data_IF_027109033672
#
_entry.id   IF_027109033672
#
_cell.length_a   1.000
_cell.length_b   1.000
_cell.length_c   1.000
_cell.angle_alpha   90.00
_cell.angle_beta   90.00
_cell.angle_gamma   90.00
#
_symmetry.space_group_name_H-M   'P 1'
#
loop_
_entity.id
_entity.type
_entity.pdbx_description
1 polymer ?
#
# COMPACT_ATOMS: atom_id res chain seq x y z
N UNK A 1 -20.69 -16.76 -11.88
CA UNK A 1 -19.55 -15.35 -10.96
C UNK A 1 -20.19 -14.30 -11.08
N UNK A 2 -20.43 -13.54 -9.77
CA UNK A 2 -21.27 -12.29 -9.74
C UNK A 2 -19.37 -11.25 -9.81
N UNK A 3 -19.39 -10.43 -10.67
CA UNK A 3 -18.04 -9.83 -10.72
C UNK A 3 -18.62 -9.04 -10.04
N UNK A 4 -17.52 -8.34 -9.20
CA UNK A 4 -17.48 -7.26 -8.45
C UNK A 4 -17.42 -6.13 -9.28
N UNK A 5 -17.72 -4.96 -9.71
CA UNK A 5 -17.27 -4.19 -9.84
C UNK A 5 -16.25 -3.31 -9.16
N UNK A 6 -16.27 -3.67 -7.59
CA UNK A 6 -15.17 -2.74 -7.06
C UNK A 6 -13.77 -3.21 -7.29
N UNK A 7 -13.94 -4.71 -7.39
CA UNK A 7 -12.31 -5.26 -7.49
C UNK A 7 -12.10 -5.17 -8.87
N UNK A 8 -12.69 -4.77 -10.48
CA UNK A 8 -12.30 -4.38 -11.06
C UNK A 8 -11.83 -3.21 -11.44
N UNK A 9 -12.62 -1.89 -10.79
CA UNK A 9 -12.28 -0.25 -10.75
C UNK A 9 -10.94 -1.05 -10.19
N UNK A 10 -10.75 -1.39 -9.09
CA UNK A 10 -9.10 -2.18 -8.24
C UNK A 10 -7.88 -2.23 -8.90
N UNK A 11 -8.45 -2.92 -10.20
CA UNK A 11 -7.79 -3.99 -11.02
C UNK A 11 -6.81 -2.72 -11.96
N UNK A 12 -8.07 -1.76 -12.37
CA UNK A 12 -7.64 -1.16 -13.50
C UNK A 12 -6.69 0.18 -12.78
N UNK A 13 -6.82 0.31 -11.39
CA UNK A 13 -6.53 1.66 -11.19
C UNK A 13 -5.03 1.07 -10.63
N UNK A 14 -4.88 0.01 -9.97
CA UNK A 14 -3.64 -1.06 -9.89
C UNK A 14 -3.06 -0.74 -11.22
N UNK A 15 -3.19 -1.52 -11.82
CA UNK A 15 -2.72 -1.56 -13.48
C UNK A 15 -2.39 0.16 -13.94
N UNK A 16 -2.75 0.98 -13.88
CA UNK A 16 -2.74 2.04 -13.92
C UNK A 16 -0.93 2.78 -13.32
N UNK A 17 -1.14 3.02 -12.01
CA UNK A 17 -0.60 2.66 -10.85
C UNK A 17 0.91 2.12 -11.30
N UNK A 18 0.98 0.48 -11.36
CA UNK A 18 1.54 -0.01 -11.82
C UNK A 18 2.31 0.85 -12.89
N UNK A 19 2.14 0.95 -13.77
CA UNK A 19 2.45 1.63 -14.89
C UNK A 19 2.93 2.82 -15.11
N UNK A 20 2.57 3.69 -14.69
CA UNK A 20 2.99 5.30 -13.96
C UNK A 20 4.45 4.89 -13.07
N UNK A 21 4.47 3.87 -11.93
CA UNK A 21 5.76 3.49 -11.06
C UNK A 21 6.57 2.86 -12.47
N UNK A 22 6.85 2.11 -13.21
CA UNK A 22 7.43 1.34 -14.31
C UNK A 22 7.98 2.33 -15.23
N UNK A 23 7.09 3.30 -15.58
CA UNK A 23 7.69 4.88 -16.59
C UNK A 23 8.22 5.40 -15.78
N UNK A 24 7.84 5.94 -14.66
CA UNK A 24 8.69 6.69 -13.47
C UNK A 24 9.91 6.49 -13.45
N UNK A 25 10.41 5.35 -13.02
CA UNK A 25 11.84 4.52 -13.02
C UNK A 25 12.75 4.35 -13.72
N UNK A 26 12.54 4.66 -14.60
CA UNK A 26 13.66 5.13 -15.91
C UNK A 26 13.89 6.57 -16.30
N UNK A 27 12.28 7.23 -15.94
CA UNK A 27 12.72 8.42 -16.31
C UNK A 27 13.40 9.38 -15.14
N UNK A 28 13.17 10.93 -15.69
CA UNK A 28 14.15 11.74 -14.95
C UNK A 28 13.08 12.04 -13.85
N UNK A 29 14.10 12.53 -12.56
CA UNK A 29 13.81 12.95 -11.32
C UNK A 29 13.80 14.15 -10.98
N UNK A 30 14.79 15.07 -11.88
CA UNK A 30 15.46 16.43 -11.56
C UNK A 30 15.59 16.88 -12.95
N UNK A 31 15.39 18.06 -13.30
CA UNK A 31 15.63 18.84 -14.61
C UNK A 31 16.20 20.31 -14.35
N UNK A 32 17.24 20.19 -14.70
CA UNK A 32 17.99 21.69 -14.59
C UNK A 32 17.25 22.51 -15.06
N UNK A 33 17.11 23.75 -14.48
CA UNK A 33 16.58 24.66 -14.91
C UNK A 33 17.05 25.83 -15.78
N UNK A 34 18.31 25.43 -16.11
CA UNK A 34 19.11 26.60 -16.56
C UNK A 34 19.67 25.61 -17.58
N UNK A 35 19.78 26.13 -19.02
CA UNK A 35 20.58 25.49 -19.92
C UNK A 35 21.88 25.51 -19.69
N UNK A 36 22.90 24.53 -19.57
CA UNK A 36 24.57 25.00 -19.27
C UNK A 36 25.19 25.65 -20.30
N UNK A 37 26.27 26.20 -19.95
CA UNK A 37 26.75 26.82 -20.88
C UNK A 37 26.80 25.75 -22.59
N UNK A 38 27.11 25.00 -22.64
CA UNK A 38 26.87 24.00 -23.66
C UNK A 38 25.47 24.04 -24.53
N UNK A 39 24.35 24.46 -24.24
CA UNK A 39 22.85 24.01 -24.84
C UNK A 39 22.73 22.81 -24.16
N UNK A 40 23.47 21.76 -23.43
CA UNK A 40 22.82 20.77 -22.89
C UNK A 40 22.03 21.22 -21.51
N UNK A 41 21.02 20.46 -21.41
CA UNK A 41 19.87 20.48 -20.14
C UNK A 41 20.82 18.78 -19.50
N UNK A 42 21.52 18.88 -18.11
CA UNK A 42 21.41 17.98 -18.13
C UNK A 42 20.44 17.31 -16.65
N UNK A 43 19.95 15.98 -16.52
CA UNK A 43 19.25 15.90 -16.41
C UNK A 43 19.60 14.73 -15.23
N UNK A 44 19.07 14.78 -13.95
CA UNK A 44 19.45 13.74 -13.12
C UNK A 44 18.07 12.62 -12.74
N UNK A 45 19.04 10.83 -13.11
CA UNK A 45 18.10 10.42 -12.53
C UNK A 45 18.10 9.61 -11.54
N UNK A 46 17.59 8.67 -10.99
CA UNK A 46 17.68 7.81 -9.69
C UNK A 46 19.00 6.96 -9.90
N UNK A 47 18.97 6.62 -11.28
CA UNK A 47 20.44 6.15 -11.69
C UNK A 47 21.88 6.64 -11.83
N UNK A 48 21.98 7.90 -11.86
CA UNK A 48 23.27 8.28 -12.46
C UNK A 48 22.23 9.84 -13.08
N UNK A 49 23.60 10.68 -13.37
CA UNK A 49 23.59 11.75 -14.06
C UNK A 49 23.60 11.41 -16.07
N UNK A 50 22.60 11.78 -15.84
CA UNK A 50 22.56 12.07 -18.15
C UNK A 50 23.23 13.64 -18.70
N UNK A 51 24.41 13.62 -19.61
CA UNK A 51 24.63 15.25 -19.55
C UNK A 51 23.76 15.50 -20.80
N UNK A 52 22.73 14.83 -21.55
CA UNK A 52 21.60 15.41 -22.48
C UNK A 52 20.39 14.56 -21.72
N UNK A 53 19.42 15.04 -21.66
CA UNK A 53 18.06 14.12 -21.24
C UNK A 53 17.76 13.50 -22.39
N UNK A 54 18.02 13.91 -23.86
CA UNK A 54 17.63 13.15 -25.20
C UNK A 54 18.91 11.97 -25.22
N UNK A 55 20.05 12.03 -24.67
CA UNK A 55 21.11 10.86 -24.93
C UNK A 55 20.41 9.45 -24.38
N UNK A 56 20.95 8.64 -24.44
CA UNK A 56 21.17 7.28 -23.44
C UNK A 56 22.01 6.81 -22.52
N UNK A 57 23.12 8.03 -22.79
CA UNK A 57 24.77 7.20 -21.99
C UNK A 57 24.81 7.84 -21.04
N UNK A 58 24.79 7.26 -19.96
CA UNK A 58 25.22 8.05 -18.52
C UNK A 58 26.53 8.70 -18.77
N UNK A 59 26.50 9.93 -18.02
CA UNK A 59 27.54 10.64 -18.32
C UNK A 59 28.28 10.42 -16.42
N UNK A 60 27.98 10.42 -15.52
CA UNK A 60 28.27 9.61 -14.18
C UNK A 60 27.38 8.56 -13.80
N UNK A 61 27.65 7.90 -12.81
CA UNK A 61 26.93 6.87 -11.94
C UNK A 61 26.26 7.72 -10.72
N UNK A 62 25.15 7.58 -9.96
CA UNK A 62 24.63 8.26 -8.87
C UNK A 62 25.78 8.45 -7.45
N UNK A 63 26.96 6.97 -7.95
CA UNK A 63 27.80 6.79 -6.72
C UNK A 63 29.02 7.91 -7.31
N UNK A 64 29.36 7.81 -8.32
CA UNK A 64 30.48 9.08 -8.71
C UNK A 64 29.75 10.44 -8.83
N UNK A 65 28.41 10.32 -8.76
CA UNK A 65 28.19 12.13 -9.01
C UNK A 65 28.07 12.56 -7.66
N UNK A 66 27.85 11.92 -6.37
CA UNK A 66 27.56 12.00 -5.07
C UNK A 66 29.02 11.69 -4.26
N UNK A 67 30.13 11.61 -5.01
CA UNK A 67 31.51 11.06 -4.25
C UNK A 67 31.66 12.64 -3.16
N UNK A 68 31.73 13.65 -3.28
CA UNK A 68 31.77 14.41 -2.11
C UNK A 68 30.64 15.01 -0.98
N UNK A 69 29.47 14.20 -1.54
CA UNK A 69 28.16 14.21 -0.80
C UNK A 69 28.01 13.09 0.08
N UNK A 70 28.45 12.10 0.78
CA UNK A 70 28.09 11.31 1.89
C UNK A 70 26.90 10.58 1.89
N UNK A 71 26.21 11.88 2.49
CA UNK A 71 25.02 11.84 2.90
C UNK A 71 23.70 11.64 1.88
N UNK A 72 23.82 12.47 0.91
CA UNK A 72 23.30 12.27 -0.88
C UNK A 72 23.11 10.93 -1.41
N UNK A 73 24.48 10.54 -1.37
CA UNK A 73 24.74 9.20 -2.24
C UNK A 73 23.78 8.01 -1.42
N UNK A 74 23.72 8.06 0.04
CA UNK A 74 23.28 7.26 0.93
C UNK A 74 21.71 7.11 0.54
N UNK A 75 20.88 8.36 0.32
CA UNK A 75 19.92 8.45 0.09
C UNK A 75 19.19 7.90 -1.33
N UNK A 76 20.50 8.34 -2.77
CA UNK A 76 20.26 8.09 -3.77
C UNK A 76 20.20 6.15 -3.49
N UNK A 77 21.31 5.65 -3.24
CA UNK A 77 21.47 4.35 -3.24
C UNK A 77 20.11 3.53 -2.19
N UNK A 78 19.66 4.09 -1.19
CA UNK A 78 18.17 3.25 -0.17
C UNK A 78 17.38 4.05 -1.58
N UNK A 79 16.60 5.12 -2.15
CA UNK A 79 15.65 5.01 -3.05
C UNK A 79 15.68 4.13 -4.20
N UNK A 80 16.99 3.76 -5.01
CA UNK A 80 16.80 2.79 -5.78
C UNK A 80 16.74 0.94 -5.25
N UNK A 81 17.25 0.82 -4.29
CA UNK A 81 15.98 -0.25 -3.29
C UNK A 81 14.79 -0.12 -3.27
N UNK A 82 14.22 0.69 -2.51
CA UNK A 82 12.82 1.04 -2.69
C UNK A 82 12.23 0.93 -3.67
N UNK A 83 12.70 2.13 -4.69
CA UNK A 83 11.80 1.63 -5.88
C UNK A 83 11.69 0.27 -6.79
N UNK A 84 12.78 -0.67 -6.53
CA UNK A 84 12.68 -1.78 -7.37
C UNK A 84 11.42 -2.87 -6.72
N UNK A 85 11.82 -2.46 -4.78
CA UNK A 85 10.70 -2.99 -3.92
C UNK A 85 9.39 -2.79 -4.29
N UNK A 86 9.29 -1.50 -4.45
CA UNK A 86 8.01 -0.68 -4.62
C UNK A 86 7.10 -1.65 -6.21
N UNK A 87 8.13 -1.79 -7.17
CA UNK A 87 8.01 -2.84 -8.55
C UNK A 87 7.15 -3.28 -8.23
N UNK A 88 7.98 -5.03 -7.51
CA UNK A 88 7.63 -5.67 -7.07
C UNK A 88 6.41 -5.73 -6.15
N UNK A 89 6.23 -5.20 -5.36
CA UNK A 89 4.89 -5.05 -4.57
C UNK A 89 3.96 -4.51 -5.17
N UNK A 90 3.54 -3.68 -6.37
CA UNK A 90 2.98 -2.95 -7.08
C UNK A 90 2.37 -4.10 -8.18
N UNK A 91 3.18 -5.04 -8.52
CA UNK A 91 3.01 -6.17 -9.89
C UNK A 91 2.54 -7.19 -9.08
N UNK A 92 3.07 -7.85 -7.39
CA UNK A 92 2.52 -9.05 -6.68
C UNK A 92 0.69 -8.57 -6.92
N UNK A 93 0.78 -7.11 -6.41
CA UNK A 93 -0.66 -6.59 -5.76
C UNK A 93 -1.70 -6.69 -7.00
N UNK A 94 -1.17 -6.61 -7.89
CA UNK A 94 -1.85 -6.48 -9.30
C UNK A 94 -2.28 -8.01 -9.44
N UNK A 95 -1.30 -8.71 -9.76
CA UNK A 95 -1.40 -10.74 -10.03
C UNK A 95 -2.25 -11.35 -8.63
N UNK A 96 -2.07 -10.38 -7.64
CA UNK A 96 -3.11 -11.35 -6.78
C UNK A 96 -4.50 -10.62 -6.99
N UNK A 97 -4.57 -9.45 -7.37
CA UNK A 97 -5.66 -9.08 -7.81
C UNK A 97 -7.03 -9.56 -8.77
N UNK A 98 -5.69 -9.92 -9.87
CA UNK A 98 -6.58 -11.00 -10.45
C UNK A 98 -6.48 -12.48 -10.48
N UNK A 99 -6.07 -13.11 -9.36
CA UNK A 99 -6.50 -14.21 -9.00
C UNK A 99 -7.68 -13.93 -8.19
N UNK A 100 -7.94 -13.01 -7.46
CA UNK A 100 -9.18 -12.64 -6.48
C UNK A 100 -10.43 -12.11 -7.82
N UNK A 101 -10.17 -12.15 -8.70
CA UNK A 101 -11.40 -12.74 -9.83
C UNK A 101 -11.69 -13.92 -9.44
N UNK A 102 -10.89 -14.85 -9.67
CA UNK A 102 -11.27 -16.06 -9.87
C UNK A 102 -11.59 -17.03 -8.71
N UNK A 103 -10.67 -16.44 -7.54
CA UNK A 103 -11.02 -17.29 -6.09
C UNK A 103 -11.13 -16.23 -4.94
N UNK A 104 -11.62 -16.39 -4.07
CA UNK A 104 -12.58 -16.32 -2.48
C UNK A 104 -11.36 -15.61 -2.03
N UNK A 105 -12.62 -14.66 -0.87
CA UNK A 105 -11.82 -13.76 -0.09
C UNK A 105 -11.11 -13.30 1.09
N UNK A 106 -10.02 -14.27 1.32
CA UNK A 106 -9.14 -14.64 2.04
C UNK A 106 -7.50 -13.52 1.38
N UNK A 107 -7.50 -13.23 0.27
CA UNK A 107 -6.71 -12.40 -0.39
C UNK A 107 -6.16 -11.18 -0.34
N UNK A 108 -7.68 -10.58 0.15
CA UNK A 108 -8.20 -9.46 0.25
C UNK A 108 -7.34 -8.77 0.88
N UNK A 109 -7.28 -9.17 2.05
CA UNK A 109 -6.48 -8.82 3.49
C UNK A 109 -4.87 -8.71 3.04
N UNK A 110 -4.52 -9.95 2.29
CA UNK A 110 -2.86 -9.83 1.53
C UNK A 110 -2.66 -9.00 0.79
N UNK A 111 -3.88 -8.31 0.13
CA UNK A 111 -4.00 -7.63 -1.29
C UNK A 111 -3.80 -6.13 -0.59
N UNK A 112 -5.06 -5.54 0.22
CA UNK A 112 -4.90 -4.51 1.14
C UNK A 112 -3.21 -4.36 2.07
N UNK A 113 -2.52 -5.21 2.87
CA UNK A 113 -1.32 -5.27 3.18
C UNK A 113 -0.57 -4.71 2.47
N UNK A 114 -0.39 -5.60 1.23
CA UNK A 114 0.58 -5.18 0.06
C UNK A 114 0.44 -3.57 -0.88
N UNK A 115 -1.09 -3.44 -0.84
CA UNK A 115 -0.99 -1.63 -0.98
C UNK A 115 -0.55 -1.00 0.20
N UNK A 116 -0.87 -0.97 1.28
CA UNK A 116 0.02 0.21 2.33
C UNK A 116 1.02 -0.12 2.17
N UNK A 117 1.75 -1.42 2.29
CA UNK A 117 3.57 -1.38 2.12
C UNK A 117 3.55 -0.61 0.54
N UNK A 118 2.92 -0.68 -0.22
CA UNK A 118 3.36 -0.23 -1.48
C UNK A 118 3.14 1.39 -1.24
N UNK A 119 2.02 1.91 -1.36
CA UNK A 119 1.88 3.21 -0.76
C UNK A 119 3.59 4.13 0.83
N UNK A 120 2.99 3.13 1.82
CA UNK A 120 4.35 3.70 2.37
C UNK A 120 6.06 3.80 1.75
N UNK A 121 6.16 2.76 1.04
CA UNK A 121 7.87 2.89 0.62
C UNK A 121 7.51 3.58 -0.70
N UNK A 122 6.90 4.04 -1.46
CA UNK A 122 6.81 4.94 -1.88
C UNK A 122 6.42 6.35 -1.53
N UNK A 123 5.91 6.49 -0.34
CA UNK A 123 5.73 7.53 -0.03
C UNK A 123 7.36 8.35 0.51
N UNK A 124 7.65 6.75 1.27
CA UNK A 124 9.33 7.01 1.50
C UNK A 124 10.28 7.46 0.46
N UNK A 125 10.14 6.59 -0.49
CA UNK A 125 11.14 7.66 -1.52
C UNK A 125 10.73 8.86 -1.66
N UNK A 126 9.77 9.43 -2.26
CA UNK A 126 9.32 10.84 -2.27
C UNK A 126 9.87 11.51 -1.27
N UNK A 127 9.42 11.20 -0.25
CA UNK A 127 10.05 11.93 0.93
C UNK A 127 11.61 12.16 0.85
N UNK A 128 12.05 10.92 1.00
CA UNK A 128 13.72 10.90 0.43
C UNK A 128 14.25 12.02 -0.68
N UNK A 129 13.81 11.66 -1.75
CA UNK A 129 13.75 12.89 -2.56
C UNK A 129 13.50 14.14 -2.55
N UNK A 130 12.64 14.73 -1.48
CA UNK A 130 12.18 15.49 -1.01
C UNK A 130 13.35 16.41 -0.64
N UNK A 131 13.48 15.91 0.51
CA UNK A 131 14.29 15.96 1.79
C UNK A 131 15.71 16.32 1.08
N UNK A 132 16.21 15.26 0.23
CA UNK A 132 17.59 15.76 -0.88
C UNK A 132 17.61 16.71 -1.53
N UNK A 133 16.04 17.31 -1.76
CA UNK A 133 15.69 18.49 -2.86
C UNK A 133 15.71 19.96 -1.64
N UNK A 134 15.48 19.76 -0.39
CA UNK A 134 15.27 21.16 0.23
C UNK A 134 16.28 20.96 1.29
N UNK A 135 17.49 20.05 1.86
CA UNK A 135 18.20 20.06 2.96
C UNK A 135 19.69 20.35 1.92
N UNK A 136 20.18 21.09 3.15
CA UNK A 136 21.69 21.26 3.17
C UNK A 136 22.57 19.88 2.91
N UNK A 137 23.36 19.43 2.78
CA UNK A 137 24.16 18.84 3.41
C UNK A 137 25.59 19.02 3.47
N UNK A 138 25.64 20.08 4.20
CA UNK A 138 27.61 20.54 4.90
C UNK A 138 27.79 21.98 3.71
N UNK A 139 29.00 22.53 4.13
CA UNK A 139 28.89 23.47 3.10
C UNK A 139 29.42 23.49 1.93
N UNK A 140 30.01 22.19 1.42
CA UNK A 140 30.37 21.68 0.19
C UNK A 140 29.58 21.18 -0.92
N UNK A 141 28.15 20.93 -0.46
CA UNK A 141 27.18 20.13 -1.05
C UNK A 141 25.84 21.26 -1.43
N UNK A 142 25.90 22.18 -1.92
CA UNK A 142 24.13 23.45 -2.28
C UNK A 142 23.30 22.51 -2.65
N UNK A 143 22.05 23.00 -1.90
CA UNK A 143 20.92 22.57 -2.08
C UNK A 143 20.47 22.42 -3.92
N UNK A 144 19.90 21.38 -4.16
CA UNK A 144 19.31 21.11 -5.26
C UNK A 144 18.29 22.11 -6.23
N UNK A 145 17.76 22.67 -4.98
CA UNK A 145 16.25 23.69 -5.59
C UNK A 145 17.18 24.93 -6.29
N UNK A 146 18.42 25.09 -6.01
CA UNK A 146 18.73 26.37 -6.59
C UNK A 146 19.22 26.12 -8.44
N UNK A 147 19.39 24.46 -8.27
CA UNK A 147 20.13 24.64 -9.99
C UNK A 147 18.50 23.50 -10.77
N UNK A 148 18.02 22.78 -9.72
CA UNK A 148 17.35 21.90 -10.59
C UNK A 148 15.43 22.12 -9.98
N UNK A 149 15.09 21.37 -10.93
CA UNK A 149 13.46 21.48 -10.62
C UNK A 149 12.75 20.19 -10.60
N UNK A 150 11.68 20.32 -10.36
CA UNK A 150 11.33 18.26 -9.99
C UNK A 150 10.90 17.99 -11.56
N UNK A 151 11.23 17.00 -11.97
CA UNK A 151 10.64 16.36 -13.20
C UNK A 151 9.35 15.69 -13.00
N UNK A 152 9.15 15.06 -14.74
CA UNK A 152 7.63 14.49 -14.64
C UNK A 152 7.75 12.98 -14.18
N UNK A 153 9.26 12.55 -14.00
CA UNK A 153 9.36 11.08 -13.29
C UNK A 153 9.05 11.57 -11.63
N UNK A 154 8.76 12.18 -10.95
CA UNK A 154 8.98 13.12 -9.91
C UNK A 154 7.37 12.83 -9.88
N UNK A 155 6.14 13.58 -10.64
CA UNK A 155 5.11 13.73 -10.12
C UNK A 155 4.33 12.56 -10.90
N UNK A 156 4.64 11.72 -11.79
CA UNK A 156 4.79 10.21 -11.62
C UNK A 156 4.50 9.43 -10.85
N UNK A 157 5.37 9.68 -9.75
CA UNK A 157 5.75 8.67 -8.69
C UNK A 157 4.52 9.45 -7.72
N UNK A 158 4.21 10.53 -7.30
CA UNK A 158 3.06 11.46 -6.77
C UNK A 158 1.62 10.90 -7.21
N UNK A 159 1.58 10.84 -8.36
CA UNK A 159 0.49 10.45 -9.24
C UNK A 159 0.03 8.80 -9.16
N UNK A 160 0.84 7.96 -8.97
CA UNK A 160 1.12 6.42 -8.41
C UNK A 160 0.52 6.68 -7.07
N UNK A 161 0.95 7.28 -6.05
CA UNK A 161 0.92 7.30 -4.67
C UNK A 161 -1.00 7.86 -4.62
N UNK A 162 -0.96 8.79 -4.78
CA UNK A 162 -2.50 9.45 -5.13
C UNK A 162 -3.34 7.85 -5.26
N UNK A 163 -3.54 7.33 -6.90
CA UNK A 163 -3.79 6.42 -7.05
C UNK A 163 -3.95 5.14 -5.71
N UNK A 164 -2.53 4.52 -5.24
CA UNK A 164 -2.80 3.74 -4.27
C UNK A 164 -3.44 4.17 -3.46
N UNK A 165 -3.67 5.19 -2.65
CA UNK A 165 -4.22 5.31 -1.80
C UNK A 165 -5.91 5.30 -2.02
N UNK A 166 -6.32 5.56 -3.09
CA UNK A 166 -7.66 5.41 -3.86
C UNK A 166 -7.94 4.19 -4.07
N UNK A 167 -6.69 3.10 -4.51
CA UNK A 167 -7.19 1.41 -4.18
C UNK A 167 -7.53 0.81 -2.97
N UNK A 168 -6.24 1.76 -2.06
CA UNK A 168 -6.65 1.27 -0.40
C UNK A 168 -7.86 1.39 0.07
N UNK A 169 -8.35 2.75 -0.61
CA UNK A 169 -10.31 3.35 -0.28
C UNK A 169 -11.14 2.10 -0.76
N UNK A 170 -11.18 1.75 -2.23
CA UNK A 170 -11.61 1.04 -2.30
C UNK A 170 -11.90 -0.36 -2.00
N UNK A 171 -10.81 -0.66 -1.90
CA UNK A 171 -10.55 -2.17 -1.05
C UNK A 171 -11.40 -1.92 0.63
N UNK A 172 -11.26 -0.74 1.10
CA UNK A 172 -11.65 -0.44 2.37
C UNK A 172 -13.12 -0.59 2.44
N UNK A 173 -13.98 -0.03 1.18
CA UNK A 173 -15.48 0.56 1.47
C UNK A 173 -16.08 -1.23 1.58
N UNK A 174 -16.12 -1.98 0.85
CA UNK A 174 -17.05 -3.07 1.16
C UNK A 174 -17.17 -3.51 2.64
N UNK A 175 -15.72 -3.40 3.53
CA UNK A 175 -15.72 -3.81 5.19
C UNK A 175 -16.58 -3.18 5.64
N UNK A 176 -16.56 -1.97 5.04
CA UNK A 176 -17.57 -1.04 6.57
C UNK A 176 -18.56 -1.84 5.66
N UNK A 177 -19.10 -2.08 5.18
CA UNK A 177 -21.07 -2.43 4.55
C UNK A 177 -21.11 -3.49 5.18
N UNK A 178 -20.40 -4.08 5.45
CA UNK A 178 -20.39 -6.07 5.81
C UNK A 178 -20.89 -5.53 7.55
N UNK A 179 -19.73 -4.94 8.49
CA UNK A 179 -19.67 -4.44 9.56
C UNK A 179 -21.33 -4.14 10.49
N UNK A 180 -21.53 -2.90 9.44
CA UNK A 180 -22.67 -1.77 9.41
C UNK A 180 -23.95 -2.98 9.65
N UNK A 181 -23.75 -3.77 8.83
CA UNK A 181 -25.10 -5.00 9.04
C UNK A 181 -24.67 -6.03 9.66
N UNK A 182 -23.67 -6.33 10.07
CA UNK A 182 -23.59 -7.17 11.31
C UNK A 182 -24.37 -6.60 12.71
N UNK A 183 -24.06 -4.98 12.66
CA UNK A 183 -24.22 -4.22 14.02
C UNK A 183 -25.98 -4.06 14.03
N UNK A 184 -26.28 -4.00 12.38
CA UNK A 184 -27.75 -3.95 12.76
C UNK A 184 -28.53 -5.05 12.79
N UNK A 185 -28.03 -6.42 12.35
CA UNK A 185 -28.68 -7.83 12.82
C UNK A 185 -28.39 -8.12 14.36
N UNK A 186 -26.89 -7.62 14.98
CA UNK A 186 -27.15 -7.66 16.64
C UNK A 186 -28.34 -7.20 17.52
N UNK A 187 -29.02 -5.83 17.00
CA UNK A 187 -29.63 -4.73 17.94
C UNK A 187 -30.94 -5.37 17.49
N UNK A 188 -31.10 -5.89 16.51
CA UNK A 188 -32.74 -7.03 16.31
C UNK A 188 -32.96 -7.94 17.28
N UNK A 189 -31.54 -8.66 17.04
CA UNK A 189 -31.65 -9.92 18.32
C UNK A 189 -31.89 -9.71 19.53
N UNK A 190 -31.75 -8.53 20.27
CA UNK A 190 -31.29 -8.35 21.12
C UNK A 190 -32.58 -7.66 21.93
N UNK A 191 -33.97 -7.17 21.06
CA UNK A 191 -35.59 -6.75 21.31
C UNK A 191 -36.39 -7.54 21.34
N UNK A 192 -35.95 -8.71 20.60
CA UNK A 192 -37.20 -9.62 20.47
C UNK A 192 -37.45 -10.61 22.04
N UNK A 193 -36.35 -10.52 22.73
CA UNK A 193 -36.19 -11.65 24.08
C UNK A 193 -36.53 -11.43 25.06
N UNK A 194 -37.42 -9.23 25.45
CA UNK A 194 -38.44 -8.76 26.41
C UNK A 194 -39.41 -9.09 26.64
N UNK A 195 -40.37 -9.42 25.23
CA UNK A 195 -41.88 -8.89 25.89
C UNK A 195 -42.14 -10.64 25.84
N UNK A 196 -42.28 -11.88 27.21
CA UNK A 196 -43.28 -12.80 27.35
C UNK A 196 -42.85 -13.06 28.66
N UNK A 197 -44.23 -12.97 29.30
CA UNK A 197 -44.07 -13.11 30.98
C UNK A 197 -43.57 -12.93 32.18
N UNK A 198 -43.98 -11.38 32.38
CA UNK A 198 -44.97 -10.82 33.80
C UNK A 198 -46.66 -11.58 33.87
N UNK A 199 -46.98 -12.97 34.68
CA UNK A 199 -47.95 -12.85 35.46
C UNK A 199 -47.65 -13.85 36.62
N UNK A 200 -47.62 -13.46 37.74
CA UNK A 200 -48.45 -13.91 39.11
C UNK A 200 -47.52 -15.75 39.20
N UNK A 201 -47.39 -15.33 40.86
CA UNK A 201 -47.67 -16.50 41.64
C UNK A 201 -46.95 -17.70 41.98
N UNK A 202 -46.75 -18.21 43.08
CA UNK A 202 -46.80 -17.77 44.54
C UNK A 202 -46.62 -19.41 45.23
N UNK A 203 -45.12 -19.25 45.96
CA UNK A 203 -44.92 -20.14 47.42
C UNK A 203 -44.63 -21.42 47.34
N UNK A 204 -43.65 -22.18 48.12
CA UNK A 204 -43.70 -23.13 48.77
C UNK A 204 -43.21 -24.27 47.87
N UNK A 205 -42.78 -25.51 47.86
CA UNK A 205 -42.18 -26.53 49.06
C UNK A 205 -41.15 -27.82 48.84
N UNK A 206 -40.98 -28.16 49.62
CA UNK A 206 -40.25 -29.60 49.72
C UNK A 206 -40.48 -30.71 48.86
N UNK A 207 -39.19 -31.37 49.06
CA UNK A 207 -39.09 -32.99 48.81
C UNK A 207 -38.74 -33.28 47.52
N UNK A 208 -37.44 -34.09 47.03
CA UNK A 208 -36.95 -35.17 47.37
C UNK A 208 -37.49 -36.30 47.28
N UNK A 209 -36.95 -37.24 46.75
CA UNK A 209 -36.96 -38.58 46.22
C UNK A 209 -36.27 -38.68 45.03
N UNK A 210 -35.11 -39.77 44.69
CA UNK A 210 -34.29 -40.69 44.66
C UNK A 210 -35.07 -42.20 44.68
N UNK A 211 -34.85 -43.05 43.90
CA UNK A 211 -34.79 -44.28 43.34
C UNK A 211 -34.90 -44.10 41.52
N UNK A 212 -34.04 -45.15 41.20
CA UNK A 212 -32.64 -45.66 41.58
C UNK A 212 -32.57 -46.58 39.86
N UNK A 213 -31.25 -47.31 39.85
CA UNK A 213 -30.94 -48.39 39.11
C UNK A 213 -30.87 -49.07 37.98
N UNK A 214 -29.58 -49.20 37.47
CA UNK A 214 -28.56 -50.05 36.69
C UNK A 214 -29.37 -50.34 35.13
N UNK A 215 -28.69 -50.87 33.89
CA UNK A 215 -27.32 -51.42 34.05
C UNK A 215 -26.96 -51.42 32.75
N UNK A 216 -25.06 -51.42 32.53
CA UNK A 216 -23.78 -51.79 31.90
C UNK A 216 -24.11 -51.43 30.42
N UNK A 217 -22.68 -51.02 29.62
CA UNK A 217 -22.78 -51.34 28.50
C UNK A 217 -21.17 -50.51 27.60
N UNK A 218 -19.95 -50.83 28.70
CA UNK A 218 -18.72 -50.86 28.35
C UNK A 218 -17.83 -51.49 27.08
N UNK A 219 -17.73 -50.93 25.69
CA UNK A 219 -16.81 -51.75 25.23
C UNK A 219 -16.28 -50.83 24.49
N UNK A 220 -15.05 -50.22 24.72
CA UNK A 220 -13.68 -49.89 24.36
C UNK A 220 -13.22 -50.52 23.35
N UNK A 221 -12.33 -50.36 22.09
CA UNK A 221 -11.81 -50.49 21.44
C UNK A 221 -10.49 -49.62 21.84
N UNK A 222 -9.14 -50.68 21.36
CA UNK A 222 -7.67 -50.69 22.00
C UNK A 222 -7.25 -50.78 23.60
#
# INVERSE_FOLDING_TARGET
MECNPFIIVYLILQFIAFMLVLVGTPLEMFRSRSSSIFNETPCVLLWGLKRSCRSIVYAATSDDLWVMCPSRRTQFRVARVFVVMTIDMYCAAFVLGIIMLCCYACLRWVCLVLNIVGFVTLATLCALMVVAYETDAYPLCPKLKNEFDFSLGFYLFVAALGLDLLNTVVLLIPWQHENVKGSYYSNEDSDHSNDDNDHSKEGNDHSKEDYGHSIEGNIQEE
#
